data_IF_469542408416
#
_entry.id   IF_469542408416
#
_cell.length_a   1.000
_cell.length_b   1.000
_cell.length_c   1.000
_cell.angle_alpha   90.00
_cell.angle_beta   90.00
_cell.angle_gamma   90.00
#
_symmetry.space_group_name_H-M   'P 1'
#
loop_
_entity.id
_entity.type
_entity.pdbx_description
1 polymer ?
#
# COMPACT_ATOMS: atom_id res chain seq x y z
N UNK A 1 25.05 19.37 11.89
CA UNK A 1 25.53 19.64 10.35
C UNK A 1 23.74 20.33 9.71
N UNK A 2 24.74 21.69 8.83
CA UNK A 2 23.02 22.34 7.96
C UNK A 2 22.22 21.00 7.38
N UNK A 3 20.98 21.01 7.23
CA UNK A 3 19.96 19.95 6.72
C UNK A 3 20.87 20.49 5.22
N UNK A 4 21.08 19.09 4.44
CA UNK A 4 21.57 19.30 2.83
C UNK A 4 20.28 19.31 1.87
N UNK A 5 18.99 18.46 2.55
CA UNK A 5 18.18 19.03 1.35
C UNK A 5 16.64 19.31 2.60
N UNK A 6 15.82 19.40 1.85
CA UNK A 6 14.36 20.40 2.15
C UNK A 6 13.63 18.70 2.69
N UNK A 7 13.39 18.43 1.57
CA UNK A 7 12.61 16.66 1.16
C UNK A 7 12.96 15.83 0.53
N UNK A 8 12.84 14.19 1.15
CA UNK A 8 13.53 12.86 0.49
C UNK A 8 12.16 12.45 -0.04
N UNK A 9 12.34 12.59 -1.47
CA UNK A 9 11.65 11.55 -2.20
C UNK A 9 12.03 10.18 -2.77
N UNK A 10 11.26 9.45 -3.58
CA UNK A 10 11.34 7.95 -3.27
C UNK A 10 10.96 7.03 -4.49
N UNK A 11 11.83 7.21 -5.85
CA UNK A 11 11.40 6.68 -7.14
C UNK A 11 11.47 5.45 -7.74
N UNK A 12 10.53 4.85 -8.01
CA UNK A 12 11.18 3.21 -8.58
C UNK A 12 11.13 3.13 -9.83
N UNK A 13 12.00 2.69 -10.73
CA UNK A 13 12.05 2.05 -12.43
C UNK A 13 11.61 0.47 -12.44
N UNK A 14 10.28 0.60 -13.11
CA UNK A 14 9.39 -0.92 -13.37
C UNK A 14 9.61 -0.84 -14.96
N UNK A 15 10.01 -2.37 -15.16
CA UNK A 15 9.75 -2.56 -16.92
C UNK A 15 10.81 -3.89 -16.74
N UNK A 16 10.33 -4.44 -18.45
CA UNK A 16 11.07 -5.66 -18.72
C UNK A 16 12.85 -5.23 -18.55
N UNK A 17 13.24 -6.52 -18.68
CA UNK A 17 14.77 -6.73 -18.64
C UNK A 17 15.47 -5.96 -20.01
N UNK A 18 16.12 -5.66 -20.15
CA UNK A 18 16.55 -4.69 -21.72
C UNK A 18 16.17 -3.49 -21.95
N UNK A 19 15.29 -3.07 -21.57
CA UNK A 19 14.26 -1.91 -21.73
C UNK A 19 15.02 -0.30 -21.29
N UNK A 20 16.35 -0.44 -20.85
CA UNK A 20 17.04 0.44 -20.50
C UNK A 20 16.95 1.58 -19.08
N UNK A 21 16.30 0.38 -18.24
CA UNK A 21 16.00 1.49 -16.82
C UNK A 21 17.32 1.89 -16.34
N UNK A 22 18.67 1.31 -15.97
CA UNK A 22 19.31 1.45 -15.87
C UNK A 22 20.41 2.53 -16.26
N UNK A 23 20.31 2.28 -17.94
CA UNK A 23 20.88 3.50 -18.49
C UNK A 23 20.32 4.68 -18.61
N UNK A 24 19.08 5.04 -18.15
CA UNK A 24 17.92 5.90 -17.83
C UNK A 24 18.75 6.63 -16.40
N UNK A 25 18.90 5.81 -15.39
CA UNK A 25 19.47 6.75 -14.39
C UNK A 25 20.40 6.70 -14.34
N UNK A 26 21.59 5.92 -14.66
CA UNK A 26 22.65 6.43 -14.90
C UNK A 26 22.74 7.83 -15.68
N UNK A 27 22.32 7.90 -16.89
CA UNK A 27 21.99 9.22 -17.58
C UNK A 27 22.00 10.30 -16.51
N UNK A 28 20.23 10.12 -16.23
CA UNK A 28 19.78 11.21 -15.09
C UNK A 28 20.44 11.86 -13.60
N UNK A 29 21.70 11.11 -13.28
CA UNK A 29 22.67 11.05 -11.95
C UNK A 29 23.97 11.30 -12.66
N UNK A 30 24.55 10.77 -13.49
CA UNK A 30 25.70 10.89 -13.79
C UNK A 30 26.22 11.66 -15.46
N UNK A 31 25.38 12.05 -16.01
CA UNK A 31 25.06 12.59 -17.57
C UNK A 31 26.11 11.38 -18.35
N UNK A 32 26.48 10.01 -17.70
CA UNK A 32 26.78 8.90 -18.77
C UNK A 32 26.17 8.09 -19.32
N UNK A 33 26.24 7.32 -20.49
CA UNK A 33 25.62 6.04 -21.36
C UNK A 33 26.54 4.97 -21.57
N UNK A 34 26.74 3.91 -21.02
CA UNK A 34 27.33 2.99 -21.20
C UNK A 34 26.39 1.84 -22.69
N UNK A 35 27.17 1.52 -23.81
CA UNK A 35 26.51 0.67 -24.98
C UNK A 35 26.20 -0.66 -24.22
N UNK A 36 27.06 -1.26 -23.36
CA UNK A 36 27.22 -2.68 -23.13
C UNK A 36 26.18 -2.99 -21.43
N UNK A 37 25.07 -3.70 -22.18
CA UNK A 37 23.92 -4.10 -21.77
C UNK A 37 24.81 -5.22 -20.58
N UNK A 38 24.82 -4.58 -19.38
CA UNK A 38 25.11 -5.19 -18.04
C UNK A 38 24.12 -6.01 -17.37
N UNK A 39 23.43 -7.36 -17.43
CA UNK A 39 22.02 -7.24 -16.48
C UNK A 39 22.10 -6.83 -15.24
N UNK A 40 21.21 -6.38 -14.67
CA UNK A 40 20.66 -5.69 -12.84
C UNK A 40 21.12 -6.74 -12.37
N UNK A 41 21.78 -7.45 -11.36
CA UNK A 41 21.54 -7.84 -10.21
C UNK A 41 20.77 -7.70 -9.27
N UNK A 42 19.30 -8.14 -9.01
CA UNK A 42 18.78 -7.45 -7.63
C UNK A 42 17.95 -5.70 -8.16
N UNK A 43 18.45 -4.99 -7.12
CA UNK A 43 17.84 -3.63 -6.89
C UNK A 43 19.21 -2.89 -6.47
N UNK A 44 19.79 -1.90 -7.14
CA UNK A 44 20.50 -0.67 -7.06
C UNK A 44 19.91 0.63 -6.75
N UNK A 45 20.59 1.82 -6.58
CA UNK A 45 19.63 2.89 -6.14
C UNK A 45 21.16 3.85 -6.37
N UNK A 46 20.85 4.92 -6.68
CA UNK A 46 21.37 6.44 -7.41
C UNK A 46 20.61 7.43 -6.08
N UNK A 47 21.36 8.39 -5.88
CA UNK A 47 20.48 9.66 -5.34
C UNK A 47 20.75 10.83 -6.72
N UNK A 48 20.23 12.12 -6.31
CA UNK A 48 20.11 13.38 -6.76
C UNK A 48 19.45 14.68 -6.22
N UNK A 49 20.06 15.85 -6.47
CA UNK A 49 19.24 16.72 -5.54
C UNK A 49 18.86 17.57 -7.04
N UNK A 50 17.40 17.72 -6.75
CA UNK A 50 16.99 18.89 -7.56
C UNK A 50 16.66 19.53 -6.52
N UNK A 51 16.50 21.09 -7.85
CA UNK A 51 15.64 22.28 -6.79
C UNK A 51 14.79 22.53 -7.66
N UNK A 52 13.25 22.21 -7.05
CA UNK A 52 11.90 22.59 -7.82
C UNK A 52 11.26 23.45 -6.75
N UNK A 53 10.58 24.61 -7.08
CA UNK A 53 9.82 25.55 -6.75
C UNK A 53 10.81 26.44 -5.21
N UNK A 54 12.32 26.31 -5.76
CA UNK A 54 12.47 26.60 -4.50
C UNK A 54 12.73 25.88 -3.98
N UNK A 55 12.82 24.56 -3.50
CA UNK A 55 12.86 23.71 -2.82
C UNK A 55 13.95 22.72 -2.80
N UNK A 56 14.81 22.38 -2.15
CA UNK A 56 16.07 21.06 -2.42
C UNK A 56 15.20 20.28 -2.08
N UNK A 57 14.87 19.62 -3.43
CA UNK A 57 14.40 17.77 -3.05
C UNK A 57 15.40 16.68 -3.34
N UNK A 58 15.93 16.22 -2.39
CA UNK A 58 16.91 14.70 -2.43
C UNK A 58 15.87 13.93 -3.40
N UNK A 59 16.18 13.24 -4.20
CA UNK A 59 15.53 11.45 -4.76
C UNK A 59 16.22 10.67 -4.42
N UNK A 60 15.82 9.24 -3.97
CA UNK A 60 16.45 8.65 -4.29
C UNK A 60 15.98 7.82 -5.27
N UNK A 61 16.46 6.89 -6.29
CA UNK A 61 15.74 6.05 -7.43
C UNK A 61 16.32 4.65 -7.26
N UNK A 62 15.60 3.81 -7.01
CA UNK A 62 16.20 2.44 -7.43
C UNK A 62 15.43 1.94 -8.89
N UNK A 63 16.77 1.31 -9.06
CA UNK A 63 16.56 0.94 -10.21
C UNK A 63 16.52 -0.59 -10.23
N UNK A 64 15.68 -1.60 -10.70
CA UNK A 64 14.86 -3.04 -10.53
C UNK A 64 15.84 -3.75 -11.75
N UNK A 65 16.00 -4.87 -11.42
CA UNK A 65 16.37 -6.04 -12.37
C UNK A 65 15.01 -6.31 -13.38
N UNK A 66 15.26 -6.09 -14.30
CA UNK A 66 13.88 -6.20 -15.24
C UNK A 66 13.53 -7.91 -15.02
N UNK A 67 14.57 -8.88 -14.43
CA UNK A 67 13.59 -10.18 -15.06
C UNK A 67 13.42 -10.84 -13.72
N UNK A 68 11.79 -11.39 -14.72
CA UNK A 68 11.00 -12.40 -13.76
C UNK A 68 11.52 -13.13 -12.37
N UNK A 69 12.53 -13.52 -12.20
CA UNK A 69 13.20 -14.27 -11.31
C UNK A 69 13.54 -13.35 -10.09
N UNK A 70 13.33 -12.16 -10.21
CA UNK A 70 14.02 -11.07 -8.98
C UNK A 70 12.04 -10.70 -8.60
N UNK A 71 11.03 -10.83 -9.09
CA UNK A 71 9.56 -10.44 -8.69
C UNK A 71 9.71 -9.99 -7.18
N UNK A 72 9.82 -11.29 -6.61
CA UNK A 72 9.48 -11.19 -5.72
C UNK A 72 10.64 -9.97 -4.15
N UNK A 73 11.78 -9.95 -4.38
CA UNK A 73 12.77 -8.89 -4.17
C UNK A 73 12.11 -7.46 -4.33
N UNK A 74 11.76 -7.12 -5.62
CA UNK A 74 10.77 -6.03 -5.80
C UNK A 74 9.98 -5.52 -5.53
N UNK A 75 8.80 -6.36 -4.84
CA UNK A 75 7.54 -5.69 -4.37
C UNK A 75 7.65 -5.00 -2.29
N UNK A 76 9.02 -5.61 -2.11
CA UNK A 76 9.52 -4.26 -0.76
C UNK A 76 9.91 -3.32 -1.04
N UNK A 77 10.36 -2.70 -2.61
CA UNK A 77 10.66 -1.23 -3.05
C UNK A 77 8.97 -0.93 -3.34
N UNK A 78 7.69 -1.17 -3.80
CA UNK A 78 6.71 -1.02 -3.71
C UNK A 78 6.41 -0.02 -3.23
N UNK A 79 6.25 -0.69 -1.80
CA UNK A 79 5.69 -0.01 -0.60
C UNK A 79 6.40 1.51 -0.51
N UNK A 80 7.95 1.35 -0.44
CA UNK A 80 8.94 2.30 0.03
C UNK A 80 8.66 3.47 -1.30
N UNK A 81 8.14 3.00 -2.53
CA UNK A 81 8.34 4.34 -3.43
C UNK A 81 6.63 5.24 -3.56
N UNK A 82 7.29 6.57 -3.84
CA UNK A 82 6.11 7.78 -3.41
C UNK A 82 5.81 8.00 -5.22
N UNK A 83 6.98 7.68 -6.09
CA UNK A 83 6.66 7.87 -7.56
C UNK A 83 7.13 6.49 -8.51
N UNK A 84 6.44 6.61 -9.68
CA UNK A 84 6.86 5.10 -10.50
C UNK A 84 7.17 5.89 -11.87
N UNK A 85 7.87 4.87 -12.26
CA UNK A 85 8.81 5.30 -13.63
C UNK A 85 9.00 3.73 -14.55
N UNK A 86 7.19 3.59 -15.15
CA UNK A 86 7.01 2.50 -16.19
C UNK A 86 7.69 2.77 -17.21
N UNK A 87 9.15 1.82 -17.69
CA UNK A 87 9.72 1.91 -18.78
C UNK A 87 9.60 0.82 -20.05
N UNK A 88 9.14 1.05 -21.19
CA UNK A 88 9.19 0.08 -22.10
C UNK A 88 10.18 0.44 -23.29
N UNK A 89 10.18 -0.68 -24.01
CA UNK A 89 11.55 0.01 -25.33
C UNK A 89 10.59 -0.05 -26.69
N UNK A 90 10.94 1.49 -27.07
CA UNK A 90 9.57 1.23 -28.66
C UNK A 90 9.93 0.36 -29.59
N UNK A 91 10.65 -0.47 -29.44
CA UNK A 91 11.48 -1.87 -30.44
C UNK A 91 10.93 -2.77 -30.06
N UNK A 92 10.01 -3.03 -28.95
CA UNK A 92 9.63 -3.74 -28.62
C UNK A 92 8.50 -4.06 -27.78
N UNK A 93 7.37 -5.02 -28.92
CA UNK A 93 5.79 -4.58 -28.64
C UNK A 93 5.66 -5.42 -27.49
N UNK A 94 6.40 -6.51 -27.20
CA UNK A 94 6.81 -7.23 -25.83
C UNK A 94 6.67 -6.15 -25.04
N UNK A 95 7.59 -5.34 -24.35
CA UNK A 95 7.89 -4.87 -23.57
C UNK A 95 6.73 -4.19 -23.33
N UNK A 96 6.13 -3.41 -24.41
CA UNK A 96 4.85 -2.47 -24.24
C UNK A 96 3.72 -3.43 -23.60
N UNK A 97 3.75 -4.34 -24.00
CA UNK A 97 1.85 -5.26 -23.66
C UNK A 97 2.61 -5.41 -22.12
N UNK A 98 3.39 -6.07 -21.94
CA UNK A 98 3.88 -6.12 -20.05
C UNK A 98 3.80 -4.94 -18.99
N UNK A 99 4.03 -3.36 -19.90
CA UNK A 99 3.25 -2.45 -19.03
C UNK A 99 2.17 -2.31 -18.35
N UNK A 100 0.68 -3.20 -18.98
CA UNK A 100 -0.28 -3.42 -18.33
C UNK A 100 0.39 -4.17 -16.72
N UNK A 101 0.63 -5.18 -17.03
CA UNK A 101 1.19 -6.35 -16.10
C UNK A 101 1.75 -4.77 -14.97
N UNK A 102 3.38 -4.41 -15.07
CA UNK A 102 3.71 -3.88 -14.47
C UNK A 102 2.72 -2.20 -13.75
N UNK A 103 2.31 -2.11 -14.43
CA UNK A 103 1.13 -0.85 -13.51
C UNK A 103 0.17 -1.78 -12.86
N UNK A 104 -0.48 -2.92 -13.30
CA UNK A 104 -1.20 -3.79 -12.52
C UNK A 104 -0.30 -3.77 -10.87
N UNK A 105 0.65 -4.61 -11.08
CA UNK A 105 1.72 -4.84 -9.78
C UNK A 105 1.68 -3.57 -8.81
N UNK A 106 1.72 -2.25 -9.69
CA UNK A 106 2.09 -1.21 -8.63
C UNK A 106 0.68 -0.75 -8.12
N UNK A 107 -0.30 -0.59 -9.22
CA UNK A 107 -1.74 -0.78 -8.04
C UNK A 107 -2.25 -1.87 -7.14
N UNK A 108 -1.15 -3.03 -6.81
CA UNK A 108 -1.24 -4.12 -5.82
C UNK A 108 -0.42 -3.97 -4.98
N UNK A 109 0.85 -3.54 -4.88
CA UNK A 109 1.86 -3.15 -4.15
C UNK A 109 2.17 -2.19 -3.36
N UNK A 110 1.79 -0.63 -4.58
CA UNK A 110 2.38 0.43 -3.87
C UNK A 110 1.36 0.88 -2.69
N UNK A 111 1.95 2.19 -2.32
CA UNK A 111 0.95 3.07 -1.38
C UNK A 111 -0.55 3.58 -2.41
N UNK A 112 -1.21 3.66 -1.22
CA UNK A 112 -2.45 4.78 -1.98
C UNK A 112 -1.61 6.09 -2.10
N UNK A 113 -2.27 6.94 -3.33
CA UNK A 113 -1.37 8.53 -3.58
C UNK A 113 -0.31 8.25 -4.60
N UNK A 114 0.55 7.30 -4.94
CA UNK A 114 1.54 7.22 -5.78
C UNK A 114 1.20 7.69 -7.14
N UNK A 115 2.60 8.42 -7.35
CA UNK A 115 2.35 9.09 -8.90
C UNK A 115 3.33 8.05 -9.60
N UNK A 116 2.40 8.06 -11.20
CA UNK A 116 3.40 7.27 -12.07
C UNK A 116 3.51 7.78 -13.23
N UNK A 117 4.59 8.25 -13.85
CA UNK A 117 4.50 7.62 -15.24
C UNK A 117 5.40 7.04 -16.66
N UNK A 118 4.99 7.24 -17.67
CA UNK A 118 5.07 6.03 -18.52
C UNK A 118 5.95 6.68 -19.57
N UNK A 119 6.89 5.85 -19.64
CA UNK A 119 8.60 6.03 -19.87
C UNK A 119 8.43 5.14 -21.79
N UNK A 120 8.52 5.83 -23.10
CA UNK A 120 9.02 4.80 -23.99
C UNK A 120 10.65 5.04 -24.34
N UNK A 121 11.38 4.40 -23.95
CA UNK A 121 13.09 4.51 -24.45
C UNK A 121 13.37 4.36 -25.69
N UNK A 122 14.67 4.65 -26.34
CA UNK A 122 15.41 4.40 -26.96
C UNK A 122 14.38 4.65 -28.03
N UNK A 123 14.00 6.27 -28.04
CA UNK A 123 13.68 7.08 -28.90
C UNK A 123 14.85 7.20 -30.18
N UNK A 124 15.93 7.20 -29.96
CA UNK A 124 16.64 7.39 -31.09
C UNK A 124 16.65 5.86 -32.18
N UNK A 125 16.24 4.95 -32.23
CA UNK A 125 16.16 3.49 -32.56
C UNK A 125 14.62 3.77 -33.60
N UNK A 126 14.49 4.89 -34.21
CA UNK A 126 13.16 5.55 -34.59
C UNK A 126 12.61 4.27 -36.00
N UNK A 127 13.65 3.94 -36.22
CA UNK A 127 13.70 3.26 -37.66
C UNK A 127 13.65 1.62 -37.45
N UNK A 128 13.53 1.09 -36.34
CA UNK A 128 13.06 -0.31 -35.58
C UNK A 128 11.82 -0.10 -34.37
N UNK A 129 11.13 0.97 -34.84
CA UNK A 129 9.71 1.15 -34.17
C UNK A 129 8.81 0.30 -34.25
N UNK A 130 8.31 -0.45 -32.64
CA UNK A 130 7.24 -1.59 -33.24
C UNK A 130 6.08 -1.07 -32.23
N UNK A 131 6.54 0.17 -31.68
CA UNK A 131 4.94 0.70 -31.23
C UNK A 131 5.02 2.27 -31.23
N UNK A 132 4.13 2.54 -32.45
CA UNK A 132 3.64 3.83 -32.52
C UNK A 132 3.47 4.66 -30.80
N UNK A 133 3.89 6.30 -30.99
CA UNK A 133 3.88 7.18 -29.83
C UNK A 133 2.29 7.36 -29.70
N UNK A 134 1.65 7.04 -30.27
CA UNK A 134 -0.09 7.02 -30.47
C UNK A 134 -0.90 6.08 -29.17
N UNK A 135 -0.21 4.97 -29.39
CA UNK A 135 -0.26 3.56 -28.42
C UNK A 135 0.02 3.77 -27.21
N UNK A 136 0.85 4.74 -26.83
CA UNK A 136 1.75 5.29 -25.76
C UNK A 136 1.22 6.09 -24.75
N UNK A 137 0.72 6.99 -25.85
CA UNK A 137 0.08 8.03 -25.28
C UNK A 137 -1.56 7.22 -24.72
N UNK A 138 -2.16 6.54 -25.95
CA UNK A 138 -3.40 5.77 -25.37
C UNK A 138 -3.12 5.25 -23.85
N UNK A 139 -2.38 4.76 -24.16
CA UNK A 139 -1.88 3.26 -22.05
C UNK A 139 -2.08 4.67 -21.32
N UNK A 140 -1.02 5.41 -21.28
CA UNK A 140 -0.90 6.42 -20.43
C UNK A 140 -2.11 6.98 -19.98
N UNK A 141 -3.06 7.60 -20.81
CA UNK A 141 -4.05 7.85 -20.34
C UNK A 141 -5.30 6.99 -19.62
N UNK A 142 -5.52 5.62 -20.53
CA UNK A 142 -6.03 4.67 -19.49
C UNK A 142 -5.81 4.62 -18.13
N UNK A 143 -4.43 4.51 -18.08
CA UNK A 143 -3.89 4.34 -16.73
C UNK A 143 -3.92 6.01 -15.59
N UNK A 144 -4.20 7.10 -16.06
CA UNK A 144 -4.01 8.15 -15.63
C UNK A 144 -2.10 8.84 -15.42
N UNK A 145 -2.01 8.04 -16.41
CA UNK A 145 -0.26 8.61 -16.66
C UNK A 145 0.35 9.65 -17.26
N UNK A 146 1.17 10.63 -17.30
CA UNK A 146 1.97 11.56 -18.15
C UNK A 146 2.84 10.29 -18.93
N UNK A 147 3.01 11.14 -20.37
CA UNK A 147 3.69 10.13 -21.07
C UNK A 147 4.77 11.14 -22.11
N UNK A 148 5.71 10.21 -21.36
CA UNK A 148 7.30 10.41 -22.29
C UNK A 148 7.88 9.92 -22.98
N UNK A 149 8.21 9.84 -24.66
CA UNK A 149 9.47 9.00 -25.21
C UNK A 149 10.96 9.78 -24.45
N UNK A 150 11.34 8.94 -24.23
CA UNK A 150 13.35 9.05 -23.96
C UNK A 150 14.04 8.15 -24.68
N UNK A 151 15.41 8.87 -24.79
CA UNK A 151 16.70 8.03 -25.54
C UNK A 151 17.83 8.34 -24.24
N UNK A 152 18.18 7.22 -23.55
CA UNK A 152 19.68 7.17 -22.48
C UNK A 152 20.40 7.31 -23.57
N UNK A 153 20.54 7.05 -24.67
CA UNK A 153 21.96 7.03 -25.77
C UNK A 153 22.10 8.76 -25.99
N UNK A 154 20.94 9.37 -26.74
CA UNK A 154 21.06 10.91 -27.01
C UNK A 154 20.71 11.70 -25.95
N UNK A 155 20.53 11.65 -24.43
CA UNK A 155 19.95 12.05 -23.38
C UNK A 155 18.87 12.93 -23.92
N UNK A 156 17.70 12.51 -24.63
CA UNK A 156 16.52 12.74 -24.68
C UNK A 156 15.24 12.77 -24.22
N UNK A 157 14.56 14.02 -23.02
CA UNK A 157 13.73 13.55 -22.16
C UNK A 157 13.98 13.35 -21.11
N UNK A 158 15.26 12.77 -20.85
CA UNK A 158 15.81 11.88 -19.60
C UNK A 158 15.58 12.93 -18.15
N UNK A 159 16.20 14.29 -17.97
CA UNK A 159 15.97 15.17 -17.05
C UNK A 159 14.61 15.56 -17.11
N UNK A 160 13.78 16.21 -18.26
CA UNK A 160 12.11 16.35 -18.09
C UNK A 160 11.57 15.41 -17.31
N UNK A 161 11.57 14.01 -17.79
CA UNK A 161 10.37 12.82 -17.47
C UNK A 161 10.78 12.45 -15.54
N UNK A 162 11.98 12.46 -15.49
CA UNK A 162 12.40 12.77 -14.06
C UNK A 162 12.34 13.63 -13.38
N UNK A 163 11.82 14.89 -13.81
CA UNK A 163 11.56 16.33 -12.73
C UNK A 163 10.21 16.60 -12.59
N UNK A 164 9.78 15.80 -13.99
CA UNK A 164 8.05 16.09 -14.00
C UNK A 164 7.50 14.60 -12.90
N UNK A 165 8.20 13.86 -12.93
CA UNK A 165 7.57 12.81 -11.60
C UNK A 165 7.93 13.01 -10.69
N UNK A 166 8.86 14.09 -10.14
CA UNK A 166 9.97 14.15 -8.92
C UNK A 166 8.70 15.80 -8.42
N UNK A 167 8.39 16.70 -9.43
CA UNK A 167 7.20 17.36 -9.00
C UNK A 167 5.87 16.85 -8.75
N UNK A 168 4.87 15.97 -9.71
CA UNK A 168 3.84 15.50 -9.43
C UNK A 168 3.86 14.46 -7.74
N UNK A 169 4.99 13.97 -7.53
CA UNK A 169 5.29 13.61 -6.02
C UNK A 169 4.92 14.63 -4.88
N UNK A 170 6.07 15.47 -5.54
CA UNK A 170 6.36 16.71 -4.24
C UNK A 170 5.11 17.51 -4.45
N UNK A 171 4.60 17.99 -5.21
CA UNK A 171 2.86 18.37 -4.74
C UNK A 171 1.53 17.62 -4.52
N UNK A 172 1.41 16.56 -4.48
CA UNK A 172 1.05 15.27 -3.90
C UNK A 172 0.79 15.21 -2.22
N UNK A 173 2.57 15.32 -2.31
CA UNK A 173 2.56 15.54 -0.86
C UNK A 173 2.78 16.38 -0.24
N UNK A 174 2.65 17.66 -0.65
CA UNK A 174 2.24 19.36 0.01
C UNK A 174 0.34 19.25 -0.27
N UNK A 175 0.00 19.04 -0.80
CA UNK A 175 -1.75 19.15 -0.37
C UNK A 175 -2.14 17.86 0.61
N UNK A 176 -1.12 17.00 0.72
CA UNK A 176 -1.72 15.85 1.76
C UNK A 176 -1.23 16.56 2.89
N UNK A 177 -0.53 16.95 3.24
CA UNK A 177 0.02 18.08 4.38
C UNK A 177 -0.59 19.77 4.34
N UNK A 178 -1.14 20.28 3.35
CA UNK A 178 -1.71 21.08 3.92
C UNK A 178 -3.60 20.58 3.85
N UNK A 179 -4.28 19.50 3.40
CA UNK A 179 -5.32 19.05 4.12
C UNK A 179 -5.22 18.73 4.86
N UNK A 180 -4.14 17.96 5.68
CA UNK A 180 -4.01 17.30 7.25
C UNK A 180 -4.35 18.70 8.05
N UNK A 181 -3.14 19.71 7.73
CA UNK A 181 -3.22 21.13 8.72
C UNK A 181 -4.65 21.86 8.45
N UNK A 182 -5.16 21.83 7.02
CA UNK A 182 -5.99 22.21 7.06
C UNK A 182 -7.59 21.50 7.91
N UNK A 183 -7.27 20.05 8.35
CA UNK A 183 -8.19 19.27 9.00
C UNK A 183 -8.08 19.63 10.34
N UNK A 184 -7.00 19.64 10.88
CA UNK A 184 -6.85 19.86 12.12
C UNK A 184 -7.09 21.42 12.75
N UNK A 185 -6.96 22.72 11.50
CA UNK A 185 -7.29 23.94 12.10
C UNK A 185 -8.78 23.84 12.43
N UNK A 186 -9.87 22.89 11.39
CA UNK A 186 -10.89 22.88 11.00
C UNK A 186 -11.66 21.80 12.80
N UNK A 187 -10.55 21.44 12.86
CA UNK A 187 -11.44 20.70 14.52
C UNK A 187 -10.53 21.07 16.02
N UNK A 188 -9.85 22.25 15.69
CA UNK A 188 -9.78 23.10 16.72
C UNK A 188 -10.71 24.65 16.15
N UNK A 189 -11.14 24.67 15.39
CA UNK A 189 -12.39 25.65 15.74
C UNK A 189 -13.28 25.22 15.79
N UNK A 190 -13.73 23.66 15.25
CA UNK A 190 -14.81 22.92 15.81
C UNK A 190 -15.10 22.71 17.46
N UNK A 191 -13.81 22.01 18.24
CA UNK A 191 -13.88 22.35 19.92
C UNK A 191 -13.83 23.61 20.30
N UNK A 192 -13.79 24.71 19.70
CA UNK A 192 -14.10 25.91 20.34
C UNK A 192 -15.82 26.67 20.25
N UNK A 193 -16.77 25.70 19.47
CA UNK A 193 -17.78 25.28 18.94
C UNK A 193 -18.51 23.96 19.59
N UNK A 194 -18.68 23.24 21.01
CA UNK A 194 -19.44 22.51 21.06
C UNK A 194 -20.70 22.67 21.43
N UNK A 195 -21.58 22.85 20.16
CA UNK A 195 -23.28 22.83 20.80
C UNK A 195 -23.87 22.04 19.94
N UNK A 196 -23.57 20.66 19.84
CA UNK A 196 -25.22 19.79 19.24
C UNK A 196 -24.79 19.11 17.88
N UNK A 197 -24.95 17.76 17.99
CA UNK A 197 -25.49 17.01 16.97
C UNK A 197 -24.99 16.59 15.75
N UNK A 198 -24.78 15.03 15.44
CA UNK A 198 -25.16 14.63 14.36
C UNK A 198 -24.63 14.82 12.83
N UNK A 199 -24.01 13.97 11.92
CA UNK A 199 -23.17 12.99 11.30
C UNK A 199 -23.95 12.84 9.91
N UNK A 200 -22.81 13.19 8.86
CA UNK A 200 -23.13 12.11 7.79
C UNK A 200 -21.92 12.23 6.93
N UNK A 201 -21.60 11.13 6.55
CA UNK A 201 -20.83 10.55 5.34
C UNK A 201 -19.41 10.90 4.57
N UNK A 202 -18.58 9.86 4.45
CA UNK A 202 -17.84 9.56 3.68
C UNK A 202 -17.06 8.10 3.37
N UNK A 203 -17.78 7.15 2.96
CA UNK A 203 -17.25 6.21 2.73
C UNK A 203 -16.33 5.72 1.38
N UNK A 204 -15.00 5.70 1.29
CA UNK A 204 -14.09 5.64 0.19
C UNK A 204 -12.47 5.48 0.99
N UNK A 205 -12.23 6.04 2.10
CA UNK A 205 -10.51 6.00 2.49
C UNK A 205 -9.84 4.89 3.54
N UNK A 206 -10.45 3.53 3.81
CA UNK A 206 -10.27 3.22 4.71
C UNK A 206 -8.87 2.32 4.72
N UNK A 207 -8.38 1.70 3.42
CA UNK A 207 -7.64 0.91 3.43
C UNK A 207 -6.07 1.02 4.31
N UNK A 208 -5.62 1.97 4.19
CA UNK A 208 -3.96 2.60 4.53
C UNK A 208 -4.38 2.60 5.98
N UNK A 209 -5.76 3.31 6.59
CA UNK A 209 -5.80 3.59 7.85
C UNK A 209 -6.41 2.61 9.01
N UNK A 210 -7.48 1.12 8.07
CA UNK A 210 -7.70 0.28 9.18
C UNK A 210 -6.39 -0.47 9.72
N UNK A 211 -5.27 -0.39 9.32
CA UNK A 211 -4.46 -1.88 9.98
C UNK A 211 -4.15 -0.71 11.42
N UNK A 212 -3.63 0.64 10.99
CA UNK A 212 -3.33 1.64 12.35
C UNK A 212 -4.02 1.77 13.00
N UNK A 213 -5.47 2.34 12.77
CA UNK A 213 -6.42 2.04 13.36
C UNK A 213 -7.12 1.42 14.33
N UNK A 214 -7.07 0.21 13.70
CA UNK A 214 -7.28 -0.79 14.52
C UNK A 214 -6.92 -1.21 15.44
N UNK A 215 -5.60 -1.36 14.96
CA UNK A 215 -4.67 -1.93 15.60
C UNK A 215 -4.75 -1.03 17.44
N UNK A 216 -4.53 0.59 16.94
CA UNK A 216 -4.41 1.51 18.14
C UNK A 216 -6.18 1.54 18.86
N UNK A 217 -7.08 1.00 17.78
CA UNK A 217 -8.19 1.07 19.07
C UNK A 217 -8.49 -0.10 19.76
N UNK A 218 -8.03 -1.43 19.36
CA UNK A 218 -8.08 -2.42 19.73
C UNK A 218 -6.95 -2.10 21.40
N UNK A 219 -5.95 -1.72 21.34
CA UNK A 219 -5.14 -1.20 22.27
C UNK A 219 -5.98 -0.14 23.22
N UNK A 220 -6.86 0.94 22.41
CA UNK A 220 -7.47 1.53 23.36
C UNK A 220 -8.59 1.26 24.40
N UNK A 221 -9.19 0.14 23.59
CA UNK A 221 -10.39 -0.34 24.20
C UNK A 221 -10.22 -1.54 25.03
N UNK A 222 -8.52 -2.47 25.06
CA UNK A 222 -8.28 -3.01 26.50
C UNK A 222 -7.77 -1.98 27.42
N UNK A 223 -7.11 -1.22 27.08
CA UNK A 223 -6.88 -0.37 28.16
C UNK A 223 -8.35 0.25 29.03
N UNK A 224 -9.15 0.50 27.97
CA UNK A 224 -10.17 1.30 28.57
C UNK A 224 -11.06 0.56 29.98
N UNK A 225 -10.89 -1.48 29.34
CA UNK A 225 -11.96 -2.14 30.38
C UNK A 225 -10.72 -3.59 30.86
N UNK A 226 -9.77 -3.11 31.44
CA UNK A 226 -8.91 -3.44 31.94
C UNK A 226 -9.19 -4.64 33.08
N UNK A 227 -9.39 -5.72 32.76
CA UNK A 227 -9.31 -7.07 33.29
C UNK A 227 -11.12 -7.31 32.51
N UNK A 228 -11.48 -6.50 32.33
CA UNK A 228 -12.94 -6.73 31.88
C UNK A 228 -13.43 -7.40 30.06
N UNK A 229 -12.26 -6.49 29.25
CA UNK A 229 -12.06 -7.27 28.08
C UNK A 229 -10.69 -7.48 27.76
N UNK A 230 -10.41 -8.86 26.63
CA UNK A 230 -9.25 -8.86 26.46
C UNK A 230 -9.15 -9.27 24.89
N UNK A 231 -8.42 -8.83 24.35
CA UNK A 231 -8.08 -8.91 22.59
C UNK A 231 -7.61 -9.82 22.48
N UNK A 232 -7.85 -11.06 21.62
CA UNK A 232 -6.63 -12.06 20.86
C UNK A 232 -6.93 -11.69 19.34
N UNK A 233 -5.21 -11.39 19.09
CA UNK A 233 -4.98 -11.05 18.00
C UNK A 233 -4.48 -12.40 16.88
N UNK A 234 -4.86 -12.91 16.24
CA UNK A 234 -4.54 -14.09 15.17
C UNK A 234 -3.91 -13.70 14.37
N UNK A 235 -2.44 -13.36 13.84
CA UNK A 235 -2.06 -13.44 12.77
C UNK A 235 -2.36 -14.67 11.61
N UNK A 236 -2.83 -14.13 10.36
CA UNK A 236 -3.36 -14.84 9.63
C UNK A 236 -2.51 -14.16 7.72
N UNK A 237 -1.68 -15.04 7.05
CA UNK A 237 -1.13 -15.04 5.59
C UNK A 237 -2.33 -15.60 4.18
N UNK A 238 -3.07 -15.96 4.60
CA UNK A 238 -4.44 -16.25 3.77
C UNK A 238 -4.62 -14.99 2.73
N UNK A 239 -5.09 -14.13 3.64
CA UNK A 239 -5.27 -12.53 2.51
C UNK A 239 -4.34 -11.92 1.90
N UNK A 240 -3.83 -12.57 0.28
CA UNK A 240 -3.16 -12.00 -0.24
C UNK A 240 -1.56 -11.97 0.31
N UNK A 241 -1.18 -12.96 0.89
CA UNK A 241 -0.35 -13.40 1.51
C UNK A 241 0.62 -11.90 2.23
N UNK A 242 -0.63 -10.70 3.23
CA UNK A 242 -0.09 -9.70 3.12
C UNK A 242 0.58 -9.75 4.44
N UNK A 243 0.90 -10.65 5.40
CA UNK A 243 1.61 -10.61 7.16
C UNK A 243 2.80 -12.27 6.62
N UNK A 244 3.57 -11.20 5.65
CA UNK A 244 4.86 -12.28 5.46
C UNK A 244 5.94 -13.05 6.42
N UNK A 245 5.55 -11.56 7.68
CA UNK A 245 6.35 -12.07 8.47
C UNK A 245 6.29 -13.87 9.50
N UNK A 246 8.09 -14.16 9.97
CA UNK A 246 7.67 -15.17 10.40
C UNK A 246 7.02 -14.70 12.21
N UNK A 247 6.80 -15.95 12.94
CA UNK A 247 6.30 -15.92 14.09
C UNK A 247 6.78 -14.32 15.16
N UNK A 248 8.33 -14.91 15.03
CA UNK A 248 9.30 -14.27 15.69
C UNK A 248 9.58 -12.85 14.91
N UNK A 249 8.57 -12.34 13.86
CA UNK A 249 8.92 -11.46 13.27
C UNK A 249 7.65 -10.43 13.80
N UNK A 250 6.34 -11.02 13.78
CA UNK A 250 5.47 -10.23 13.77
C UNK A 250 5.73 -9.02 14.78
N UNK A 251 6.12 -9.18 16.20
CA UNK A 251 5.82 -8.65 17.11
C UNK A 251 6.77 -6.72 16.66
N UNK A 252 7.71 -7.50 16.03
CA UNK A 252 8.73 -6.28 15.21
C UNK A 252 8.43 -5.41 14.09
N UNK A 253 7.75 -5.94 13.40
CA UNK A 253 6.87 -5.62 12.15
C UNK A 253 6.06 -4.60 13.15
N UNK A 254 5.14 -5.00 14.08
CA UNK A 254 4.34 -4.17 14.83
C UNK A 254 4.78 -2.64 15.40
N UNK A 255 5.85 -2.96 15.75
CA UNK A 255 6.83 -2.20 16.35
C UNK A 255 7.39 -0.96 15.09
N UNK A 256 7.83 -1.72 14.66
CA UNK A 256 8.61 -0.72 13.35
C UNK A 256 8.34 -0.03 11.81
N UNK A 257 7.32 -1.41 12.03
CA UNK A 257 6.16 -1.59 10.45
C UNK A 257 5.05 -0.56 10.05
N UNK A 258 4.07 -1.74 10.73
CA UNK A 258 3.13 -1.20 10.97
C UNK A 258 1.67 -1.60 11.59
N UNK A 259 1.36 -0.87 12.91
CA UNK A 259 1.71 -0.05 13.31
C UNK A 259 2.48 0.90 12.75
N UNK A 260 3.82 0.50 13.44
CA UNK A 260 5.47 1.55 13.21
C UNK A 260 5.33 2.14 14.88
N UNK A 261 6.40 3.17 14.73
CA UNK A 261 6.72 4.29 15.70
C UNK A 261 6.57 3.79 17.21
N UNK A 262 7.32 2.53 17.31
CA UNK A 262 7.27 1.93 18.46
C UNK A 262 6.20 1.45 19.34
N UNK A 263 5.07 1.10 18.65
CA UNK A 263 3.48 0.12 18.51
C UNK A 263 4.26 -0.54 19.55
N UNK A 264 3.13 -1.14 20.52
CA UNK A 264 3.15 -2.28 21.10
C UNK A 264 1.73 -2.42 21.20
N UNK A 265 1.51 -3.64 20.83
CA UNK A 265 0.33 -4.38 21.42
C UNK A 265 0.12 -4.69 22.89
N UNK A 266 -1.26 -3.72 23.15
CA UNK A 266 -1.35 -4.08 24.82
C UNK A 266 -2.15 -5.57 25.08
N UNK A 267 -2.32 -6.25 23.86
CA UNK A 267 -3.03 -7.43 24.06
C UNK A 267 -2.30 -8.69 23.59
N UNK A 268 -2.59 -9.90 23.80
CA UNK A 268 -1.83 -11.06 23.09
C UNK A 268 -2.16 -11.11 21.84
N UNK A 269 -1.08 -11.66 21.08
CA UNK A 269 -0.68 -11.86 19.65
C UNK A 269 -0.55 -13.41 19.32
N UNK A 270 -0.84 -14.23 18.96
CA UNK A 270 -1.09 -15.51 18.34
C UNK A 270 0.41 -15.82 17.33
N UNK A 271 0.54 -17.29 17.31
CA UNK A 271 1.48 -17.51 16.43
C UNK A 271 0.13 -17.24 14.92
N UNK A 272 0.95 -17.20 13.98
CA UNK A 272 -0.03 -17.68 12.39
C UNK A 272 -0.54 -19.01 12.66
N UNK A 273 -2.21 -18.72 11.96
CA UNK A 273 -3.00 -19.49 11.94
C UNK A 273 -3.98 -19.13 10.69
N UNK A 274 -4.01 -20.23 10.21
CA UNK A 274 -5.45 -20.54 9.38
C UNK A 274 -6.77 -20.12 9.43
N UNK A 275 -7.45 -19.44 9.34
CA UNK A 275 -8.42 -19.04 9.28
C UNK A 275 -9.88 -19.31 8.45
N UNK A 276 -9.70 -19.84 7.33
CA UNK A 276 -10.58 -20.05 6.30
C UNK A 276 -9.82 -21.38 5.61
N UNK A 277 -10.73 -22.04 5.03
CA UNK A 277 -10.15 -23.69 4.03
C UNK A 277 -10.39 -24.88 5.45
N UNK A 278 -9.41 -26.01 4.36
CA UNK A 278 -9.23 -27.26 4.88
C UNK A 278 -8.59 -26.64 6.69
N UNK A 279 -7.38 -26.03 6.77
CA UNK A 279 -6.55 -26.00 7.96
C UNK A 279 -7.15 -25.10 9.03
N UNK A 280 -8.79 -24.76 8.97
CA UNK A 280 -8.93 -23.44 9.66
C UNK A 280 -9.23 -23.62 10.62
N UNK A 281 -8.30 -22.95 11.98
CA UNK A 281 -7.97 -23.21 13.42
C UNK A 281 -9.56 -23.33 13.74
N UNK A 282 -9.72 -24.02 15.07
CA UNK A 282 -10.85 -24.53 15.80
C UNK A 282 -11.75 -23.33 16.10
N UNK A 283 -10.86 -22.36 16.28
CA UNK A 283 -11.58 -21.70 17.09
C UNK A 283 -12.46 -20.42 15.90
N UNK A 284 -12.09 -20.44 14.56
CA UNK A 284 -12.58 -19.78 13.76
C UNK A 284 -13.39 -20.84 12.96
N UNK A 285 -13.34 -21.90 13.35
CA UNK A 285 -14.59 -22.73 12.66
C UNK A 285 -15.57 -22.94 13.71
N UNK A 286 -15.22 -22.92 15.21
CA UNK A 286 -16.25 -22.59 15.72
C UNK A 286 -17.15 -21.23 15.49
N UNK A 287 -16.47 -19.74 16.03
CA UNK A 287 -16.94 -18.90 15.37
C UNK A 287 -17.71 -18.71 14.40
N UNK A 288 -16.96 -19.46 13.16
CA UNK A 288 -17.91 -19.05 11.78
C UNK A 288 -19.22 -19.90 11.61
N UNK A 289 -19.23 -20.81 12.37
CA UNK A 289 -20.36 -21.68 12.92
C UNK A 289 -21.82 -20.60 13.25
N UNK A 290 -21.28 -20.21 14.62
CA UNK A 290 -21.99 -19.60 15.25
C UNK A 290 -22.39 -17.97 14.53
N UNK A 291 -21.79 -17.20 13.68
CA UNK A 291 -21.64 -16.05 13.34
C UNK A 291 -21.22 -15.91 11.85
N UNK A 292 -22.21 -17.14 10.91
CA UNK A 292 -21.46 -16.93 9.70
C UNK A 292 -21.78 -15.53 9.00
N UNK A 293 -21.95 -14.64 8.96
CA UNK A 293 -22.03 -13.19 8.58
C UNK A 293 -21.54 -12.34 9.50
N UNK A 294 -20.58 -11.15 8.69
CA UNK A 294 -20.93 -9.89 9.85
C UNK A 294 -22.35 -9.02 9.83
N UNK A 295 -22.54 -8.30 10.91
CA UNK A 295 -23.91 -8.05 11.53
C UNK A 295 -24.00 -6.47 10.92
N UNK A 296 -22.90 -5.99 10.61
CA UNK A 296 -22.58 -4.78 9.61
C UNK A 296 -22.68 -4.71 7.96
N UNK A 297 -22.37 -6.10 7.73
CA UNK A 297 -22.14 -6.49 6.21
C UNK A 297 -22.44 -7.83 5.78
N UNK A 298 -23.81 -8.24 5.63
CA UNK A 298 -23.68 -9.82 5.73
C UNK A 298 -24.29 -10.06 3.87
N UNK A 299 -24.11 -9.27 3.18
CA UNK A 299 -24.40 -9.63 2.12
C UNK A 299 -22.71 -9.20 1.49
N UNK A 300 -21.72 -8.91 1.45
CA UNK A 300 -20.50 -8.70 0.83
C UNK A 300 -19.67 -10.12 0.55
N UNK A 301 -20.00 -10.21 -0.44
CA UNK A 301 -19.08 -11.62 -0.95
C UNK A 301 -17.35 -11.61 -1.23
N UNK A 302 -17.13 -12.12 -1.57
CA UNK A 302 -15.16 -12.15 -1.31
C UNK A 302 -15.25 -11.86 -2.97
N UNK A 303 -14.81 -10.70 -3.42
CA UNK A 303 -15.06 -9.84 -4.27
C UNK A 303 -13.79 -10.15 -5.71
N UNK A 304 -13.03 -10.86 -4.94
CA UNK A 304 -11.82 -11.25 -6.44
C UNK A 304 -11.45 -12.63 -6.23
N UNK A 305 -11.80 -13.09 -6.77
CA UNK A 305 -11.31 -14.79 -6.89
C UNK A 305 -9.67 -14.90 -7.05
N UNK A 306 -9.26 -14.13 -7.43
CA UNK A 306 -7.23 -14.17 -7.45
C UNK A 306 -7.13 -14.17 -6.17
N UNK A 307 -7.74 -13.57 -5.36
CA UNK A 307 -6.85 -13.65 -3.70
C UNK A 307 -7.96 -15.04 -2.95
N UNK A 308 -8.54 -15.78 -3.20
CA UNK A 308 -8.82 -17.24 -2.65
C UNK A 308 -7.51 -17.94 -2.68
N UNK A 309 -6.85 -18.63 -1.93
CA UNK A 309 -5.20 -18.76 -1.69
C UNK A 309 -5.74 -20.43 -0.61
N UNK A 310 -7.49 -20.42 -0.43
CA UNK A 310 -7.88 -21.76 0.42
C UNK A 310 -8.68 -22.06 -0.45
N UNK A 311 -8.76 -23.69 0.14
CA UNK A 311 -10.02 -24.57 -0.54
C UNK A 311 -10.30 -25.50 0.84
N UNK A 312 -11.60 -25.58 0.89
CA UNK A 312 -12.40 -25.25 0.49
C UNK A 312 -13.19 -23.70 0.49
N UNK A 313 -13.78 -23.05 -0.23
CA UNK A 313 -14.45 -21.94 -0.07
C UNK A 313 -15.60 -21.62 0.52
N UNK A 314 -16.26 -21.14 1.71
CA UNK A 314 -17.06 -20.65 2.05
C UNK A 314 -17.72 -19.75 1.85
N UNK A 315 -19.19 -19.47 1.80
CA UNK A 315 -19.66 -18.08 1.80
C UNK A 315 -19.71 -17.30 3.43
N UNK A 316 -19.27 -18.43 4.42
CA UNK A 316 -19.26 -17.84 5.96
C UNK A 316 -17.36 -17.54 6.22
N UNK A 317 -16.64 -17.79 5.50
CA UNK A 317 -15.39 -17.40 5.63
C UNK A 317 -15.36 -15.68 5.75
N UNK A 318 -13.97 -15.79 6.47
CA UNK A 318 -13.71 -14.50 6.75
C UNK A 318 -12.92 -13.96 5.87
N UNK A 319 -13.32 -12.84 5.30
CA UNK A 319 -13.05 -12.12 3.97
C UNK A 319 -12.11 -11.39 3.76
N UNK A 320 -11.56 -10.73 4.54
CA UNK A 320 -10.62 -10.37 5.05
C UNK A 320 -9.97 -9.96 5.95
N UNK A 321 -8.66 -9.15 6.14
CA UNK A 321 -7.98 -8.45 7.81
C UNK A 321 -9.00 -7.75 8.52
N UNK A 322 -8.72 -7.53 9.87
CA UNK A 322 -9.61 -6.98 10.70
C UNK A 322 -11.15 -7.15 10.94
N UNK A 323 -11.48 -8.68 10.47
CA UNK A 323 -12.91 -9.16 10.98
C UNK A 323 -12.77 -9.17 11.97
N UNK A 324 -13.66 -9.22 13.13
CA UNK A 324 -13.90 -8.83 14.58
C UNK A 324 -15.41 -10.19 14.88
N UNK A 325 -14.61 -10.83 16.01
CA UNK A 325 -16.02 -11.19 16.82
C UNK A 325 -15.59 -10.90 18.27
N UNK A 326 -16.54 -10.53 18.78
CA UNK A 326 -17.00 -10.28 19.86
C UNK A 326 -17.43 -11.43 20.78
N UNK A 327 -16.99 -12.12 21.67
CA UNK A 327 -17.37 -13.42 22.94
C UNK A 327 -17.79 -12.80 23.91
N UNK A 328 -19.21 -13.05 24.52
CA UNK A 328 -19.34 -12.92 25.75
C UNK A 328 -18.79 -13.72 26.85
N UNK A 329 -18.52 -13.44 28.45
CA UNK A 329 -18.32 -13.97 29.16
C UNK A 329 -18.50 -15.34 29.75
N UNK A 330 -19.33 -16.08 28.92
CA UNK A 330 -19.57 -17.24 29.06
C UNK A 330 -18.83 -17.81 28.01
N UNK A 331 -18.43 -17.32 27.45
CA UNK A 331 -17.17 -18.01 26.03
C UNK A 331 -17.99 -18.06 25.05
N UNK A 332 -19.67 -17.95 24.72
CA UNK A 332 -20.47 -17.52 23.67
C UNK A 332 -20.15 -16.55 22.59
N UNK A 333 -20.13 -17.27 21.02
CA UNK A 333 -20.07 -15.76 20.36
C UNK A 333 -21.26 -15.01 20.44
N UNK A 334 -21.30 -13.71 20.50
CA UNK A 334 -22.12 -12.44 20.77
C UNK A 334 -22.59 -12.07 19.38
N UNK A 335 -21.33 -11.49 18.62
CA UNK A 335 -21.34 -10.43 17.24
C UNK A 335 -20.13 -10.43 16.23
N UNK A 336 -20.24 -10.71 15.04
CA UNK A 336 -18.99 -10.26 13.98
C UNK A 336 -19.45 -9.16 13.39
N UNK A 337 -17.89 -8.08 13.45
CA UNK A 337 -17.90 -7.37 12.99
C UNK A 337 -17.46 -7.41 11.11
N UNK A 338 -17.56 -6.41 10.32
CA UNK A 338 -16.95 -6.66 9.15
C UNK A 338 -15.26 -5.51 9.15
N UNK A 339 -14.67 -6.09 8.12
CA UNK A 339 -13.21 -4.89 8.20
C UNK A 339 -13.46 -3.51 8.13
N UNK A 340 -15.10 -3.12 7.87
CA UNK A 340 -15.28 -1.83 7.94
C UNK A 340 -15.99 -1.14 8.73
N UNK A 341 -16.65 -2.22 9.74
CA UNK A 341 -16.68 -1.47 10.95
C UNK A 341 -15.50 -1.20 11.44
N UNK A 342 -15.73 0.05 12.44
CA UNK A 342 -14.50 0.72 13.29
C UNK A 342 -14.34 0.47 14.50
N UNK A 343 -13.49 -0.41 14.58
CA UNK A 343 -12.99 -1.11 16.37
C UNK A 343 -13.69 -0.20 17.48
N UNK A 344 -13.17 1.26 17.48
CA UNK A 344 -13.97 1.71 18.73
C UNK A 344 -15.47 1.35 18.91
N UNK A 345 -16.09 1.21 17.28
CA UNK A 345 -17.63 1.15 17.65
C UNK A 345 -18.26 -0.22 18.30
N UNK A 346 -17.59 -1.08 18.84
CA UNK A 346 -18.11 -2.18 19.03
C UNK A 346 -17.78 -1.83 20.73
N UNK A 347 -17.18 -1.05 21.11
CA UNK A 347 -17.26 -0.55 22.40
C UNK A 347 -19.07 -0.63 23.01
N UNK A 348 -20.22 -0.12 22.41
CA UNK A 348 -21.67 -0.28 23.20
C UNK A 348 -22.01 -1.76 23.17
N UNK A 349 -21.43 -2.47 22.64
CA UNK A 349 -21.29 -4.07 22.98
C UNK A 349 -20.60 -4.46 23.66
N UNK A 350 -20.06 -4.04 24.30
CA UNK A 350 -18.86 -4.55 24.87
C UNK A 350 -19.40 -4.20 26.57
N UNK A 351 -19.69 -2.75 26.45
CA UNK A 351 -20.09 -2.18 27.89
C UNK A 351 -22.04 -3.18 27.87
N UNK A 352 -22.54 -3.10 26.59
CA UNK A 352 -23.72 -4.45 26.84
C UNK A 352 -23.48 -5.91 27.64
N UNK A 353 -22.35 -6.12 26.77
CA UNK A 353 -22.32 -7.77 27.71
C UNK A 353 -21.93 -7.65 28.81
N UNK A 354 -20.88 -6.54 29.96
CA UNK A 354 -20.48 -6.09 30.78
C UNK A 354 -21.62 -5.70 31.82
N UNK A 355 -22.65 -5.77 31.21
CA UNK A 355 -23.81 -5.16 31.84
C UNK A 355 -23.76 -3.95 32.52
N UNK A 356 -23.03 -2.79 32.08
CA UNK A 356 -22.70 -1.52 31.82
C UNK A 356 -24.08 -0.83 31.48
N UNK A 357 -24.80 -1.01 30.63
CA UNK A 357 -25.71 -0.21 30.53
C UNK A 357 -26.38 0.03 32.20
N UNK A 358 -26.08 1.19 32.15
CA UNK A 358 -26.37 2.15 33.49
C UNK A 358 -28.01 2.17 33.50
N UNK A 359 -28.59 1.52 34.85
CA UNK A 359 -30.12 1.75 35.45
C UNK A 359 -30.14 3.67 35.34
#
# INVERSE_FOLDING_TARGET
>A
MAKQYDVLLRLLLLGDSGVGKTCLLCRFTDNEFHSSHISTLGVDFKMKTLKIDGIKVRVQIWDTAGQERYQTITKQYYRRAQGFILVYDITSSRSFQHIVKWASDVDEFALDQVQRILVGNKADEEQKRKVPKEQGNKLAKTYGMEFFETSACTNCNINESFTRLTELVLHAHKKEMDAFQGSINKYLDMTSLEGEQDKEDNSQKACAWTTTRDYSQLNLLQSKYPHRLVVLGFPCNQFGYQENCSNGEILNSLKYVRPGDGYQPGFTVFEKCDVNGTNTHPVFAYLKDKLPYPDDDPHTLIQDPKFLIWSPISRTDISWNFEKFLVGPEGEPFKRYSKKFETINIEPDIQRLLRLTKT
#
